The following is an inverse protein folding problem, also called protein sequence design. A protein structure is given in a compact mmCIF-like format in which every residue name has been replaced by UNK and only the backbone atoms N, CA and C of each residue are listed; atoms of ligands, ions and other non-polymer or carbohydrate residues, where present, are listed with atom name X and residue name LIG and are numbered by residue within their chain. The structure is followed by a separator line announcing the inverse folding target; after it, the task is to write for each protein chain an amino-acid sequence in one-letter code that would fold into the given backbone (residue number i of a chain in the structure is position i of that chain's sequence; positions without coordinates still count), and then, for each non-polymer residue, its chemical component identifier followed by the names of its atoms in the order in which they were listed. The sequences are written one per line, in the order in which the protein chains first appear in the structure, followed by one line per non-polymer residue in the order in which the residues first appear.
data_IF_899189752602
#
_entry.id   IF_899189752602
#
_cell.length_a   1.000
_cell.length_b   1.000
_cell.length_c   1.000
_cell.angle_alpha   90.00
_cell.angle_beta   90.00
_cell.angle_gamma   90.00
#
_symmetry.space_group_name_H-M   'P 1'
#
loop_
_entity.id
_entity.type
_entity.pdbx_description
1 polymer ?
#
# COMPACT_ATOMS: atom_id res chain seq x y z
N UNK A 1 -3.94 -4.82 -28.91
CA UNK A 1 -2.87 -4.72 -28.13
C UNK A 1 -1.65 -4.44 -27.92
N UNK A 2 -1.51 -2.92 -27.18
CA UNK A 2 -0.14 -2.01 -26.98
C UNK A 2 0.83 -2.89 -26.19
N UNK A 3 1.75 -3.65 -26.74
CA UNK A 3 2.63 -4.08 -25.65
C UNK A 3 3.34 -2.95 -24.91
N UNK A 4 3.35 -2.89 -23.67
CA UNK A 4 3.38 -1.65 -22.67
C UNK A 4 5.04 -1.63 -22.85
N UNK A 5 6.07 -1.36 -23.62
CA UNK A 5 7.99 -1.79 -23.86
C UNK A 5 8.20 -0.46 -22.78
N UNK A 6 9.20 -1.35 -21.67
CA UNK A 6 9.69 -0.71 -20.33
C UNK A 6 10.52 0.51 -21.00
N UNK A 7 11.42 1.60 -20.39
CA UNK A 7 12.34 2.44 -20.94
C UNK A 7 13.63 1.62 -21.20
N UNK A 8 13.95 0.66 -20.55
CA UNK A 8 15.40 -0.19 -21.15
C UNK A 8 15.27 -0.28 -22.67
N UNK A 9 14.00 -1.41 -22.56
CA UNK A 9 13.68 -2.02 -23.81
C UNK A 9 13.45 -1.03 -25.24
N UNK A 10 12.83 0.33 -24.85
CA UNK A 10 13.02 1.43 -25.53
C UNK A 10 14.15 1.67 -25.78
N UNK A 11 15.21 1.88 -25.27
CA UNK A 11 16.31 2.59 -25.71
C UNK A 11 17.32 1.36 -26.11
N UNK A 12 17.42 -0.23 -25.87
CA UNK A 12 18.04 -0.93 -26.65
C UNK A 12 17.69 -1.25 -27.39
N UNK A 13 16.34 -1.30 -28.09
CA UNK A 13 15.56 -1.22 -29.34
C UNK A 13 16.25 -0.70 -30.61
N UNK A 14 16.19 0.55 -30.14
CA UNK A 14 17.07 1.53 -30.79
C UNK A 14 18.48 1.56 -31.41
N UNK A 15 19.05 0.27 -30.57
CA UNK A 15 20.51 0.26 -30.73
C UNK A 15 20.57 -1.53 -31.66
N UNK A 16 19.55 -1.52 -31.81
CA UNK A 16 18.91 -2.70 -32.74
C UNK A 16 18.63 -4.21 -31.93
N UNK A 17 18.52 -4.21 -30.73
CA UNK A 17 17.90 -4.82 -30.27
C UNK A 17 18.98 -5.52 -29.28
N UNK A 18 18.89 -6.31 -28.46
CA UNK A 18 19.25 -6.92 -26.99
C UNK A 18 21.13 -7.85 -27.72
N UNK A 19 21.15 -8.47 -28.90
CA UNK A 19 22.35 -8.86 -28.92
C UNK A 19 23.19 -7.97 -29.81
N UNK A 20 22.62 -7.24 -30.55
CA UNK A 20 23.26 -6.22 -30.80
C UNK A 20 23.82 -5.22 -30.01
N UNK A 21 23.03 -4.79 -29.11
CA UNK A 21 23.78 -3.68 -28.09
C UNK A 21 25.09 -4.13 -27.45
N UNK A 22 24.56 -5.62 -27.11
CA UNK A 22 25.49 -6.51 -25.94
C UNK A 22 26.70 -7.01 -26.89
N UNK A 23 27.11 -6.87 -28.25
CA UNK A 23 27.81 -6.80 -28.41
C UNK A 23 28.59 -5.64 -28.84
N UNK A 24 27.70 -4.42 -29.12
CA UNK A 24 28.26 -3.22 -28.88
C UNK A 24 28.90 -2.43 -27.55
N UNK A 25 28.51 -3.36 -26.36
CA UNK A 25 28.86 -2.89 -25.15
C UNK A 25 30.30 -4.37 -24.62
N UNK A 26 30.91 -5.23 -25.61
CA UNK A 26 31.29 -6.18 -25.10
C UNK A 26 30.93 -6.93 -24.15
N UNK A 27 29.56 -7.22 -24.10
CA UNK A 27 28.47 -7.85 -22.72
C UNK A 27 27.97 -8.89 -23.90
N UNK A 28 27.89 -10.21 -22.70
CA UNK A 28 26.72 -11.22 -22.42
C UNK A 28 25.51 -10.87 -23.29
N UNK A 29 24.92 -11.18 -23.66
CA UNK A 29 23.18 -10.70 -24.21
C UNK A 29 22.42 -11.41 -23.06
N UNK A 30 22.77 -11.76 -21.71
CA UNK A 30 22.24 -12.13 -20.36
C UNK A 30 21.94 -10.80 -20.05
N UNK A 31 22.92 -10.31 -20.08
CA UNK A 31 22.91 -8.88 -19.09
C UNK A 31 22.13 -7.90 -19.66
N UNK A 32 21.93 -7.93 -20.89
CA UNK A 32 21.16 -6.83 -21.42
C UNK A 32 19.95 -7.05 -21.20
N UNK A 33 19.47 -8.33 -21.11
CA UNK A 33 18.11 -9.19 -20.72
C UNK A 33 17.74 -8.50 -19.70
N UNK A 34 18.61 -8.97 -18.87
CA UNK A 34 18.67 -8.51 -17.09
C UNK A 34 17.99 -7.10 -17.43
N UNK A 35 18.69 -5.96 -17.98
CA UNK A 35 17.78 -4.81 -17.77
C UNK A 35 16.69 -4.46 -18.46
N UNK A 36 16.62 -5.65 -19.40
CA UNK A 36 15.00 -5.71 -20.14
C UNK A 36 13.80 -6.20 -19.41
N UNK A 37 14.08 -7.06 -18.48
CA UNK A 37 13.19 -8.10 -17.27
C UNK A 37 13.60 -7.06 -15.86
N UNK A 38 13.97 -6.07 -15.76
CA UNK A 38 14.32 -5.40 -14.52
C UNK A 38 13.80 -3.76 -15.20
N UNK A 39 13.27 -3.28 -15.89
CA UNK A 39 13.15 -2.12 -16.76
C UNK A 39 13.91 -1.24 -16.40
N UNK A 40 15.43 -1.13 -16.07
CA UNK A 40 16.35 -0.12 -15.75
C UNK A 40 17.55 -0.69 -16.69
N UNK A 41 18.39 0.46 -16.90
CA UNK A 41 19.14 0.61 -17.42
C UNK A 41 20.65 1.04 -16.35
N UNK A 42 21.61 0.74 -15.82
CA UNK A 42 22.24 0.97 -14.52
C UNK A 42 22.91 1.98 -15.48
N UNK A 43 23.35 3.14 -13.64
CA UNK A 43 23.71 4.27 -14.18
C UNK A 43 25.03 4.62 -14.57
N UNK A 44 25.46 4.18 -14.49
CA UNK A 44 27.34 3.14 -14.93
C UNK A 44 27.48 3.13 -16.24
N UNK A 45 25.84 2.38 -16.78
CA UNK A 45 26.30 2.55 -18.44
C UNK A 45 25.49 3.20 -19.31
N UNK A 46 24.86 3.80 -18.88
CA UNK A 46 23.93 5.34 -19.47
C UNK A 46 24.79 6.36 -20.27
N UNK A 47 26.11 6.76 -19.45
CA UNK A 47 26.97 7.37 -19.70
C UNK A 47 27.42 7.14 -21.18
N UNK A 48 28.04 5.90 -21.41
CA UNK A 48 29.05 4.92 -22.36
C UNK A 48 27.29 5.10 -23.79
N UNK A 49 26.80 4.84 -22.85
CA UNK A 49 25.29 4.29 -24.22
C UNK A 49 24.81 5.52 -24.61
N UNK A 50 24.52 7.05 -24.07
CA UNK A 50 24.91 8.42 -24.72
C UNK A 50 26.45 8.59 -25.53
N UNK A 51 27.05 8.18 -25.07
CA UNK A 51 28.41 8.55 -25.89
C UNK A 51 28.35 7.61 -27.57
N UNK A 52 28.06 6.61 -27.56
CA UNK A 52 27.72 5.39 -28.43
C UNK A 52 26.63 5.93 -29.39
N UNK A 53 25.75 6.36 -28.89
CA UNK A 53 24.50 6.52 -29.44
C UNK A 53 24.91 8.03 -30.34
N UNK A 54 25.37 9.03 -29.65
CA UNK A 54 25.99 10.14 -30.75
C UNK A 54 26.97 9.66 -31.68
N UNK A 55 27.86 8.72 -31.53
CA UNK A 55 29.03 8.09 -32.62
C UNK A 55 28.18 7.61 -33.69
N UNK A 56 27.09 7.40 -33.23
CA UNK A 56 26.05 6.06 -34.36
C UNK A 56 25.07 7.14 -34.77
N UNK A 57 24.78 8.35 -34.57
CA UNK A 57 23.57 9.17 -35.20
C UNK A 57 22.25 8.70 -34.14
N UNK A 58 22.36 8.18 -33.44
CA UNK A 58 21.17 7.76 -32.50
C UNK A 58 20.82 8.83 -31.70
N UNK A 59 19.48 9.23 -31.96
CA UNK A 59 19.01 10.28 -30.89
C UNK A 59 18.42 9.63 -29.71
N UNK A 60 19.37 10.22 -28.34
CA UNK A 60 18.97 9.28 -27.20
C UNK A 60 19.62 10.91 -25.91
N UNK A 61 18.47 10.74 -25.03
CA UNK A 61 18.56 11.86 -24.64
C UNK A 61 18.13 11.08 -22.78
N UNK A 62 19.14 12.01 -21.89
CA UNK A 62 19.07 11.16 -20.35
C UNK A 62 17.50 10.57 -19.93
N UNK A 63 16.36 11.40 -20.48
CA UNK A 63 14.88 11.27 -20.33
C UNK A 63 14.19 9.51 -20.53
N UNK A 64 15.07 9.16 -21.82
CA UNK A 64 14.99 7.85 -22.30
C UNK A 64 15.41 6.78 -21.78
N UNK A 65 16.48 7.27 -20.04
CA UNK A 65 16.69 6.06 -19.31
C UNK A 65 16.25 6.11 -18.08
N UNK A 66 14.59 7.49 -17.57
CA UNK A 66 14.34 7.15 -16.58
C UNK A 66 13.01 6.74 -16.63
N UNK A 67 12.54 4.95 -15.84
CA UNK A 67 11.76 4.47 -15.90
C UNK A 67 10.51 5.21 -15.89
N UNK A 68 10.00 5.83 -17.38
CA UNK A 68 8.64 6.10 -17.60
C UNK A 68 7.46 4.98 -16.90
N UNK A 69 7.74 4.17 -16.58
CA UNK A 69 7.26 2.70 -15.39
C UNK A 69 6.25 4.08 -14.18
N UNK A 70 5.87 5.01 -14.34
CA UNK A 70 4.99 5.05 -13.05
C UNK A 70 3.75 4.13 -13.07
N UNK A 71 3.87 3.32 -11.67
CA UNK A 71 2.85 2.70 -11.74
C UNK A 71 1.36 3.32 -12.40
N UNK A 72 0.98 3.17 -13.44
CA UNK A 72 -0.91 3.53 -13.33
C UNK A 72 -1.78 3.28 -12.02
N UNK A 73 -1.64 4.28 -11.13
CA UNK A 73 -2.00 3.98 -10.12
C UNK A 73 -3.37 4.50 -10.41
N UNK A 74 -4.55 3.35 -10.32
CA UNK A 74 -5.90 3.03 -10.83
C UNK A 74 -6.58 3.46 -9.29
N UNK A 75 -7.39 4.65 -9.52
CA UNK A 75 -8.12 4.67 -8.31
C UNK A 75 -9.15 3.24 -7.23
N UNK A 76 -8.44 3.03 -6.37
CA UNK A 76 -9.55 1.79 -5.64
C UNK A 76 -10.82 1.32 -5.84
N UNK A 77 -11.06 0.42 -6.63
CA UNK A 77 -12.40 0.39 -6.70
C UNK A 77 -13.31 -0.53 -5.93
N UNK A 78 -14.39 -0.62 -5.40
CA UNK A 78 -14.74 -1.50 -4.50
C UNK A 78 -14.41 -0.72 -2.54
N UNK A 79 -14.53 -1.79 -2.40
CA UNK A 79 -14.04 -1.79 -0.99
C UNK A 79 -12.51 -2.04 -0.42
N UNK A 80 -12.34 -1.22 0.40
CA UNK A 80 -10.86 -1.81 1.03
C UNK A 80 -11.10 -1.86 2.19
N UNK A 81 -10.51 -3.60 2.52
CA UNK A 81 -10.54 -4.32 3.83
C UNK A 81 -9.32 -3.80 4.81
N UNK A 82 -9.10 -3.44 6.12
CA UNK A 82 -8.37 -2.86 7.16
C UNK A 82 -8.56 -4.10 8.29
N UNK A 83 -7.70 -4.89 7.80
CA UNK A 83 -7.01 -6.27 8.93
C UNK A 83 -6.12 -5.87 9.59
N UNK A 84 -6.81 -6.30 11.12
CA UNK A 84 -5.85 -5.52 12.43
C UNK A 84 -5.75 -6.36 13.62
N UNK A 85 -4.50 -6.72 13.75
CA UNK A 85 -4.26 -7.93 14.60
C UNK A 85 -4.27 -6.87 16.32
N UNK A 86 -4.92 -7.67 17.29
CA UNK A 86 -5.69 -6.80 18.18
C UNK A 86 -6.76 -5.70 17.97
N UNK A 87 -7.38 -6.02 18.89
CA UNK A 87 -8.70 -5.22 19.19
C UNK A 87 -8.66 -4.31 20.71
N UNK A 88 -7.35 -3.83 20.78
CA UNK A 88 -6.95 -2.93 21.61
C UNK A 88 -7.28 -1.26 21.19
N UNK A 89 -6.82 -0.82 22.61
CA UNK A 89 -6.91 1.12 22.38
C UNK A 89 -6.76 1.60 21.11
N UNK A 90 -5.69 1.25 20.10
CA UNK A 90 -4.67 2.19 19.11
C UNK A 90 -6.55 1.42 18.23
N UNK A 91 -6.45 0.33 18.13
CA UNK A 91 -7.19 0.05 17.07
C UNK A 91 -9.02 0.52 17.10
N UNK A 92 -9.19 0.12 18.16
CA UNK A 92 -11.20 0.83 18.32
C UNK A 92 -10.83 2.00 18.05
N UNK A 93 -9.62 3.19 18.48
CA UNK A 93 -9.70 4.69 18.19
C UNK A 93 -9.64 4.98 16.96
N UNK A 94 -8.78 3.84 15.96
CA UNK A 94 -8.73 4.51 14.93
C UNK A 94 -10.13 3.78 14.13
N UNK A 95 -10.68 2.97 14.41
CA UNK A 95 -12.36 2.75 13.88
C UNK A 95 -13.25 3.79 14.21
N UNK A 96 -13.21 3.69 15.69
CA UNK A 96 -13.94 4.53 16.02
C UNK A 96 -14.13 6.18 15.48
N UNK A 97 -12.99 6.26 15.20
CA UNK A 97 -12.00 7.54 14.49
C UNK A 97 -12.62 7.71 13.04
N UNK A 98 -12.48 6.72 12.57
CA UNK A 98 -12.76 6.91 10.76
C UNK A 98 -14.33 6.48 10.69
N UNK A 99 -15.37 5.68 11.23
CA UNK A 99 -16.71 6.12 11.55
C UNK A 99 -17.44 7.33 12.22
N UNK A 100 -17.13 7.87 13.00
CA UNK A 100 -17.37 9.30 13.67
C UNK A 100 -16.81 10.39 12.47
N UNK A 101 -16.08 10.14 11.60
CA UNK A 101 -16.31 11.35 10.69
C UNK A 101 -16.47 10.90 9.29
N UNK A 102 -17.03 9.63 9.22
CA UNK A 102 -18.06 9.09 7.82
C UNK A 102 -19.37 9.60 8.65
N UNK A 103 -19.88 10.04 9.69
CA UNK A 103 -21.02 10.35 10.11
C UNK A 103 -20.96 11.89 10.25
N UNK A 104 -19.95 12.44 9.54
CA UNK A 104 -19.84 13.71 10.04
C UNK A 104 -20.08 14.70 11.14
N UNK A 105 -19.85 13.95 12.03
CA UNK A 105 -19.83 14.21 13.87
C UNK A 105 -18.39 15.03 13.83
N UNK A 106 -17.64 14.37 13.19
CA UNK A 106 -15.91 15.19 13.57
C UNK A 106 -15.41 15.45 12.10
N UNK A 107 -14.02 16.18 12.21
CA UNK A 107 -12.97 16.19 10.91
C UNK A 107 -11.77 15.14 11.34
N UNK A 108 -11.26 14.69 10.15
CA UNK A 108 -10.68 13.63 10.33
C UNK A 108 -8.72 14.44 10.75
N UNK A 109 -8.94 15.09 11.57
CA UNK A 109 -8.07 15.81 11.89
C UNK A 109 -6.24 15.07 12.40
N UNK A 110 -5.50 15.49 12.20
CA UNK A 110 -4.13 14.80 12.03
C UNK A 110 -4.04 13.90 11.12
N UNK A 111 -4.56 13.56 10.33
CA UNK A 111 -4.50 12.83 9.13
C UNK A 111 -4.09 13.90 7.73
N UNK A 112 -2.94 13.62 7.44
CA UNK A 112 -2.36 14.98 5.89
C UNK A 112 -3.04 14.57 5.08
N UNK A 113 -3.30 13.33 4.96
CA UNK A 113 -4.12 12.43 3.91
C UNK A 113 -5.65 13.47 3.40
N UNK A 114 -6.01 13.52 4.27
CA UNK A 114 -7.80 14.00 4.01
C UNK A 114 -7.53 15.57 4.41
N UNK A 115 -6.80 15.99 5.10
CA UNK A 115 -7.13 17.41 5.12
C UNK A 115 -6.05 18.29 4.33
N UNK A 116 -4.76 17.82 4.79
CA UNK A 116 -3.51 18.91 3.63
C UNK A 116 -3.71 19.02 2.50
N UNK A 117 -2.81 20.07 2.20
CA UNK A 117 -3.33 20.50 0.43
C UNK A 117 -1.46 19.93 -0.24
N UNK A 118 -1.75 19.90 -1.58
CA UNK A 118 -0.19 19.47 -2.14
C UNK A 118 -0.26 20.25 -3.61
N UNK A 119 0.84 21.32 -3.49
CA UNK A 119 1.01 22.05 -4.60
C UNK A 119 1.78 21.66 -5.77
N UNK A 120 1.04 21.63 -6.96
CA UNK A 120 1.37 21.23 -8.30
C UNK A 120 1.53 22.49 -9.07
N UNK A 121 2.91 21.98 -9.55
CA UNK A 121 3.90 23.51 -10.23
C UNK A 121 4.57 24.39 -9.31
N UNK A 122 4.13 25.56 -10.00
CA UNK A 122 4.91 27.05 -9.59
C UNK A 122 4.41 27.82 -8.76
N UNK A 123 4.69 28.53 -7.56
CA UNK A 123 3.87 28.85 -6.59
C UNK A 123 2.98 30.44 -7.16
N UNK A 124 3.01 30.48 -8.47
CA UNK A 124 2.43 31.29 -9.05
C UNK A 124 1.43 30.55 -10.10
N UNK A 125 1.21 29.48 -9.90
CA UNK A 125 0.21 28.43 -10.72
C UNK A 125 -0.93 28.57 -9.65
N UNK A 126 -1.36 29.17 -8.55
CA UNK A 126 -2.55 28.59 -7.25
C UNK A 126 -3.05 27.39 -7.62
N UNK A 127 -2.42 26.43 -7.47
CA UNK A 127 -2.82 25.18 -8.10
C UNK A 127 -2.86 24.38 -6.57
N UNK A 128 -3.51 24.01 -5.38
CA UNK A 128 -3.31 23.64 -4.09
C UNK A 128 -4.44 22.63 -3.61
N UNK A 129 -4.99 21.75 -4.60
CA UNK A 129 -5.50 20.56 -3.92
C UNK A 129 -5.64 20.13 -3.13
N UNK A 130 -6.13 19.62 -2.23
CA UNK A 130 -6.23 18.43 -1.37
C UNK A 130 -5.82 17.28 -1.97
N UNK A 131 -5.47 16.36 -0.62
CA UNK A 131 -4.32 15.23 -1.34
C UNK A 131 -4.94 14.33 -1.41
N UNK A 132 -6.26 13.69 -0.93
CA UNK A 132 -7.16 12.98 -1.11
C UNK A 132 -7.73 13.51 -2.62
N UNK A 133 -8.21 14.42 -2.78
CA UNK A 133 -8.58 14.74 -4.53
C UNK A 133 -7.72 14.57 -5.59
N UNK A 134 -6.10 14.51 -5.42
CA UNK A 134 -5.01 14.49 -6.11
C UNK A 134 -4.69 13.24 -6.67
N UNK A 135 -4.55 12.58 -5.28
CA UNK A 135 -4.09 10.71 -5.00
C UNK A 135 -5.14 9.68 -5.18
N UNK A 136 -4.94 8.92 -6.03
CA UNK A 136 -5.72 7.89 -5.70
C UNK A 136 -5.76 7.09 -4.69
N UNK A 137 -6.05 7.40 -3.75
CA UNK A 137 -6.47 6.73 -2.57
C UNK A 137 -7.88 6.31 -2.35
N UNK A 138 -8.02 5.27 -1.54
CA UNK A 138 -9.35 4.34 -1.07
C UNK A 138 -10.45 5.81 0.32
N UNK A 139 -11.24 6.30 -0.58
CA UNK A 139 -12.19 6.89 0.40
C UNK A 139 -12.49 6.50 1.66
N UNK A 140 -12.79 7.12 2.59
CA UNK A 140 -12.95 6.55 3.98
C UNK A 140 -14.21 5.55 3.89
N UNK A 141 -15.37 5.76 3.28
CA UNK A 141 -16.56 5.09 2.82
C UNK A 141 -16.36 4.04 2.33
N UNK A 142 -15.18 3.74 1.95
CA UNK A 142 -14.76 2.34 1.22
C UNK A 142 -14.15 1.57 2.16
N UNK A 143 -13.58 1.59 3.47
CA UNK A 143 -12.98 1.45 4.65
C UNK A 143 -14.03 -0.13 5.12
N UNK A 144 -13.53 -1.21 4.99
CA UNK A 144 -14.05 -2.03 5.58
C UNK A 144 -13.26 -2.94 6.64
N UNK A 145 -13.35 -2.65 8.06
CA UNK A 145 -12.50 -3.55 9.35
C UNK A 145 -12.72 -4.69 9.79
N UNK A 146 -11.66 -5.43 9.86
CA UNK A 146 -11.95 -6.78 10.17
C UNK A 146 -10.80 -7.13 11.47
N UNK A 147 -10.92 -7.80 12.67
CA UNK A 147 -9.62 -7.84 13.36
C UNK A 147 -9.23 -9.16 14.04
N UNK A 148 -8.44 -9.64 14.67
CA UNK A 148 -8.35 -10.56 15.35
C UNK A 148 -7.69 -10.15 16.79
N UNK A 149 -8.61 -11.15 17.44
CA UNK A 149 -8.67 -10.79 18.77
C UNK A 149 -8.41 -12.29 20.12
N UNK A 150 -7.75 -12.25 20.67
CA UNK A 150 -7.77 -13.43 21.86
C UNK A 150 -9.33 -13.05 22.85
N UNK A 151 -9.33 -12.41 22.57
CA UNK A 151 -10.84 -11.76 23.79
C UNK A 151 -11.91 -11.73 22.71
N UNK A 152 -13.28 -12.33 22.68
CA UNK A 152 -14.16 -12.44 21.97
C UNK A 152 -14.95 -11.09 22.21
N UNK A 153 -14.68 -10.15 22.92
CA UNK A 153 -15.02 -8.80 23.07
C UNK A 153 -15.43 -7.96 21.33
N UNK A 154 -16.34 -7.61 21.37
CA UNK A 154 -16.47 -6.57 19.57
C UNK A 154 -16.06 -5.30 19.87
N UNK A 155 -16.07 -4.33 18.72
CA UNK A 155 -15.00 -3.14 18.76
C UNK A 155 -15.68 -2.40 20.03
N UNK A 156 -17.15 -2.17 20.44
CA UNK A 156 -18.00 -1.45 20.95
C UNK A 156 -17.35 -1.96 22.56
N UNK A 157 -17.79 -3.16 23.11
CA UNK A 157 -16.91 -3.47 24.03
C UNK A 157 -15.37 -3.08 24.32
N UNK A 158 -14.84 -3.41 23.43
CA UNK A 158 -13.38 -3.15 23.54
C UNK A 158 -12.63 -1.71 23.32
N UNK A 159 -13.45 -0.80 22.93
CA UNK A 159 -13.22 0.50 23.39
C UNK A 159 -13.88 1.31 24.31
N UNK A 160 -14.80 0.92 25.08
CA UNK A 160 -15.11 0.91 26.90
C UNK A 160 -13.74 0.11 27.54
N UNK A 161 -13.45 -0.79 27.51
CA UNK A 161 -12.46 -1.40 27.80
C UNK A 161 -11.75 -0.90 27.63
N UNK A 162 -11.00 -0.23 26.44
CA UNK A 162 -9.57 0.43 26.26
C UNK A 162 -10.00 1.67 27.54
N UNK A 163 -10.85 2.59 27.26
CA UNK A 163 -11.20 3.72 28.34
C UNK A 163 -10.55 5.34 27.14
N UNK A 164 -9.93 4.78 26.44
CA UNK A 164 -9.35 5.56 25.43
C UNK A 164 -10.01 6.77 25.02
N UNK A 165 -11.36 6.99 24.66
CA UNK A 165 -12.31 7.95 24.10
C UNK A 165 -13.51 7.77 25.09
N UNK A 166 -14.33 9.15 25.00
CA UNK A 166 -15.24 9.29 25.92
C UNK A 166 -16.19 8.65 25.61
N UNK A 167 -16.93 7.87 26.14
CA UNK A 167 -18.18 6.97 25.86
C UNK A 167 -19.26 8.00 25.59
N UNK A 168 -19.71 8.33 25.81
CA UNK A 168 -21.19 9.81 25.50
C UNK A 168 -20.82 10.38 24.22
N UNK A 169 -19.15 10.95 24.32
CA UNK A 169 -19.01 12.33 23.41
C UNK A 169 -18.79 10.84 22.29
N UNK A 170 -17.93 9.91 21.81
CA UNK A 170 -17.44 9.21 21.05
C UNK A 170 -18.14 7.75 20.62
N UNK A 171 -18.33 7.06 21.32
CA UNK A 171 -18.68 5.96 21.34
C UNK A 171 -20.14 5.48 21.23
N UNK A 172 -21.06 6.23 22.35
CA UNK A 172 -22.63 6.53 21.76
C UNK A 172 -22.85 6.43 20.77
N UNK A 173 -22.43 7.42 19.95
CA UNK A 173 -22.75 7.92 18.54
C UNK A 173 -23.09 7.23 17.75
N UNK A 174 -22.16 6.11 17.96
CA UNK A 174 -21.55 4.94 16.54
C UNK A 174 -21.62 3.57 17.38
N UNK A 175 -22.37 3.38 17.87
CA UNK A 175 -22.37 2.04 19.43
C UNK A 175 -22.85 0.99 18.42
N UNK A 176 -23.76 1.32 17.39
CA UNK A 176 -24.78 0.30 16.01
C UNK A 176 -23.33 0.00 15.12
N UNK A 177 -22.46 0.37 14.62
CA UNK A 177 -21.47 0.19 13.99
C UNK A 177 -20.10 -0.40 14.49
N UNK A 178 -20.14 0.27 16.10
CA UNK A 178 -19.01 -0.78 16.50
C UNK A 178 -19.27 -2.63 16.86
N UNK A 179 -20.31 -2.37 17.32
CA UNK A 179 -21.05 -4.01 17.59
C UNK A 179 -21.13 -4.90 16.69
N UNK A 180 -20.88 -4.38 15.39
CA UNK A 180 -21.50 -5.12 14.47
C UNK A 180 -19.52 -5.48 14.14
N UNK A 181 -18.45 -5.14 14.54
CA UNK A 181 -16.93 -5.39 14.22
C UNK A 181 -16.96 -6.20 15.43
N UNK A 182 -17.03 -8.02 14.86
CA UNK A 182 -16.54 -8.80 15.82
C UNK A 182 -14.95 -9.81 15.61
N UNK A 183 -14.25 -10.06 16.56
CA UNK A 183 -13.10 -10.54 15.97
C UNK A 183 -13.06 -12.11 16.12
N UNK A 184 -11.97 -12.05 14.65
CA UNK A 184 -11.63 -13.30 14.41
C UNK A 184 -11.14 -14.17 15.57
N UNK A 185 -10.99 -15.25 15.67
CA UNK A 185 -10.07 -15.95 17.09
C UNK A 185 -8.29 -16.16 16.41
N UNK A 186 -7.41 -14.94 17.71
CA UNK A 186 -6.00 -15.01 17.33
C UNK A 186 -5.83 -16.45 17.63
N UNK A 187 -4.61 -16.16 16.96
CA UNK A 187 -3.84 -17.77 16.10
C UNK A 187 -2.38 -17.28 16.37
N UNK A 188 -1.97 -18.66 17.37
CA UNK A 188 -0.43 -18.80 17.85
C UNK A 188 0.23 -19.75 18.10
N UNK A 189 1.22 -19.98 18.25
CA UNK A 189 2.12 -21.01 18.55
C UNK A 189 2.05 -20.81 20.66
N UNK A 190 1.59 -22.22 20.99
CA UNK A 190 2.05 -22.16 22.40
C UNK A 190 3.23 -21.82 23.21
N UNK A 191 4.21 -22.87 21.80
CA UNK A 191 5.93 -22.63 23.17
C UNK A 191 6.32 -21.40 22.66
N UNK A 192 5.75 -20.25 22.33
CA UNK A 192 6.20 -19.06 21.75
C UNK A 192 5.83 -17.99 22.57
N UNK A 193 4.05 -18.53 22.73
CA UNK A 193 3.67 -16.95 23.69
C UNK A 193 2.61 -18.11 24.39
N UNK A 194 3.44 -17.85 25.47
CA UNK A 194 2.61 -18.76 26.79
C UNK A 194 1.54 -17.78 27.75
N UNK A 195 1.57 -16.49 27.83
CA UNK A 195 0.90 -15.52 28.94
C UNK A 195 -0.34 -15.17 27.87
N UNK A 196 -0.50 -15.41 26.61
CA UNK A 196 -1.61 -14.54 26.58
C UNK A 196 -2.69 -15.68 26.68
N UNK A 197 -3.78 -14.99 27.48
CA UNK A 197 -5.28 -15.53 28.35
C UNK A 197 -5.92 -14.83 26.93
N UNK A 198 -7.03 -15.74 26.71
CA UNK A 198 -8.56 -15.23 25.69
C UNK A 198 -8.86 -17.09 25.89
N UNK A 199 -10.32 -16.29 25.54
CA UNK A 199 -11.41 -17.33 24.97
C UNK A 199 -11.35 -17.68 23.52
N UNK A 200 -10.72 -16.52 22.99
CA UNK A 200 -11.57 -16.30 21.31
C UNK A 200 -10.01 -16.77 20.66
N UNK A 201 -9.56 -18.19 20.83
CA UNK A 201 -8.13 -18.39 20.58
C UNK A 201 -8.41 -19.31 19.65
N UNK A 202 -7.30 -19.61 18.34
CA UNK A 202 -7.04 -21.30 17.74
C UNK A 202 -5.61 -21.29 17.74
N UNK A 203 -4.84 -22.89 18.75
CA UNK A 203 -3.98 -22.92 18.80
C UNK A 203 -3.10 -23.55 17.30
N UNK A 204 -2.26 -22.98 17.13
CA UNK A 204 -1.33 -23.06 15.97
C UNK A 204 -0.30 -24.44 16.37
N UNK A 205 0.35 -25.18 15.69
CA UNK A 205 1.55 -26.30 15.98
C UNK A 205 2.23 -26.18 15.50
N UNK A 206 1.94 -25.67 13.70
CA UNK A 206 2.74 -25.39 12.88
C UNK A 206 2.57 -24.43 11.99
N UNK A 207 3.89 -24.27 11.18
CA UNK A 207 4.05 -22.65 10.31
C UNK A 207 3.01 -22.51 9.39
N UNK A 208 2.40 -23.40 9.04
CA UNK A 208 1.29 -23.43 8.18
C UNK A 208 -0.11 -23.66 8.67
N UNK A 209 -0.06 -23.89 9.82
CA UNK A 209 -1.39 -23.52 10.48
C UNK A 209 -1.83 -22.08 11.09
N UNK A 210 -0.39 -21.68 11.32
CA UNK A 210 -0.42 -19.59 11.25
C UNK A 210 -0.52 -19.13 10.67
N UNK A 211 -0.44 -19.57 9.14
CA UNK A 211 -0.68 -19.02 7.61
C UNK A 211 -2.38 -18.95 7.66
N UNK A 212 -2.70 -20.89 7.86
CA UNK A 212 -4.27 -21.27 7.38
C UNK A 212 -5.20 -20.59 8.19
N UNK A 213 -4.94 -20.63 9.73
CA UNK A 213 -5.89 -20.73 10.36
C UNK A 213 -6.61 -19.63 10.61
N UNK A 214 -6.06 -18.37 10.69
CA UNK A 214 -6.86 -16.74 10.60
C UNK A 214 -8.13 -16.73 9.31
N UNK A 215 -7.63 -17.53 8.13
CA UNK A 215 -8.31 -17.69 7.14
C UNK A 215 -9.80 -18.41 6.95
N UNK A 216 -9.56 -19.33 8.41
CA UNK A 216 -10.78 -20.58 8.26
C UNK A 216 -11.83 -19.81 9.02
N UNK A 217 -12.77 -19.38 8.74
CA UNK A 217 -14.24 -18.70 9.49
C UNK A 217 -14.14 -19.81 9.86
N UNK A 218 -15.38 -19.03 11.23
CA UNK A 218 -15.45 -20.47 12.30
C UNK A 218 -16.82 -21.17 11.58
#
# INVERSE_FOLDING_TARGET
MTQNTNSAEQVINRFGGQSALANLLGRRQSTVEHWVKTGRIPSQWQEKLMKLAREKGISLEAKDFVANNKPVIEPAGGKLGVLIVGLGAVSSTFIAGVEYVRRGLGKPFGSVTQMATIRLGKRTDNRTPLIKDFVPIAGLDQLVFGAWDPIPDDAYESAIHCGVLDRHEFIEPIADFLKNIKPMPAVFDNQWVKRIKGTNVKKARTKQQLVYLPESRP
#
